data_IF_316396365295
#
_entry.id   IF_316396365295
#
_cell.length_a   1.000
_cell.length_b   1.000
_cell.length_c   1.000
_cell.angle_alpha   90.00
_cell.angle_beta   90.00
_cell.angle_gamma   90.00
#
_symmetry.space_group_name_H-M   'P 1'
#
loop_
_entity.id
_entity.type
_entity.pdbx_description
1 polymer ?
#
# COMPACT_ATOMS: atom_id res chain seq x y z
N UNK A 1 -11.53 24.03 48.11
CA UNK A 1 -11.71 24.11 46.51
C UNK A 1 -10.62 23.65 45.72
N UNK A 2 -10.36 22.03 44.90
CA UNK A 2 -9.37 21.43 44.72
C UNK A 2 -9.35 21.57 42.94
N UNK A 3 -7.74 21.94 43.10
CA UNK A 3 -7.18 22.47 41.46
C UNK A 3 -7.49 21.84 40.21
N UNK A 4 -7.59 20.29 40.17
CA UNK A 4 -6.73 19.41 39.79
C UNK A 4 -7.91 18.57 38.52
N UNK A 5 -8.14 19.26 37.74
CA UNK A 5 -10.45 18.96 37.12
C UNK A 5 -10.03 20.52 35.88
N UNK A 6 -8.58 19.81 35.13
CA UNK A 6 -8.34 20.34 33.63
C UNK A 6 -7.35 19.66 32.90
N UNK A 7 -7.86 18.35 33.27
CA UNK A 7 -7.13 17.43 32.07
C UNK A 7 -7.61 16.46 31.38
N UNK A 8 -7.86 16.80 30.15
CA UNK A 8 -8.54 15.57 29.33
C UNK A 8 -9.56 16.23 28.39
N UNK A 9 -9.49 17.32 27.50
CA UNK A 9 -10.35 17.27 26.39
C UNK A 9 -9.68 17.45 24.94
N UNK A 10 -8.81 16.74 24.72
CA UNK A 10 -8.25 16.50 23.55
C UNK A 10 -9.08 15.82 22.91
N UNK A 11 -10.12 16.44 22.34
CA UNK A 11 -10.45 15.85 20.51
C UNK A 11 -9.66 15.22 20.03
N UNK A 12 -9.63 13.52 19.48
CA UNK A 12 -8.88 13.41 18.41
C UNK A 12 -8.72 13.93 17.07
N UNK A 13 -7.54 14.75 17.11
CA UNK A 13 -7.79 15.23 15.91
C UNK A 13 -8.22 14.69 14.88
N UNK A 14 -8.98 14.70 13.94
CA UNK A 14 -9.43 14.28 12.78
C UNK A 14 -8.04 14.07 11.96
N UNK A 15 -7.57 12.89 11.43
CA UNK A 15 -6.76 12.56 10.56
C UNK A 15 -7.14 13.22 9.56
N UNK A 16 -7.08 14.42 9.04
CA UNK A 16 -7.12 15.01 7.56
C UNK A 16 -5.64 14.61 6.65
N UNK A 17 -6.30 13.44 6.38
CA UNK A 17 -5.07 12.91 5.37
C UNK A 17 -5.03 13.27 4.10
N UNK A 18 -4.27 13.91 3.30
CA UNK A 18 -4.66 14.79 2.31
C UNK A 18 -4.40 13.58 1.00
N UNK A 19 -5.40 13.49 0.41
CA UNK A 19 -5.21 12.23 -0.53
C UNK A 19 -4.25 12.64 -2.09
N UNK A 20 -3.24 12.17 -1.79
CA UNK A 20 -3.01 12.06 -3.43
C UNK A 20 -3.32 10.49 -3.88
N UNK A 21 -4.23 10.71 -4.82
CA UNK A 21 -5.00 9.88 -5.45
C UNK A 21 -4.81 8.67 -6.01
N UNK A 22 -3.62 8.29 -6.09
CA UNK A 22 -3.14 6.80 -6.31
C UNK A 22 -2.08 6.02 -5.58
N UNK A 23 -2.58 5.56 -4.91
CA UNK A 23 -1.34 4.51 -4.35
C UNK A 23 -1.11 3.32 -5.47
N UNK A 24 0.19 3.41 -6.42
CA UNK A 24 0.14 2.52 -7.49
C UNK A 24 0.63 1.45 -6.51
N UNK A 25 -0.82 0.35 -6.19
CA UNK A 25 -0.47 -0.99 -5.76
C UNK A 25 0.01 -1.91 -6.92
N UNK A 26 1.23 -1.85 -6.51
CA UNK A 26 1.75 -2.79 -7.50
C UNK A 26 1.78 -4.75 -6.53
N UNK A 27 0.37 -5.65 -6.85
CA UNK A 27 -0.20 -6.29 -6.65
C UNK A 27 -0.47 -7.54 -6.81
N UNK A 28 -0.15 -7.55 -8.98
CA UNK A 28 -0.68 -8.65 -8.99
C UNK A 28 0.19 -9.11 -10.27
N UNK A 29 1.68 -8.88 -9.91
CA UNK A 29 2.59 -9.04 -11.23
C UNK A 29 3.43 -8.40 -11.97
N UNK A 30 3.58 -8.74 -12.85
CA UNK A 30 4.36 -7.98 -13.79
C UNK A 30 2.97 -7.95 -14.89
N UNK A 31 2.78 -6.79 -15.28
CA UNK A 31 1.80 -6.21 -16.44
C UNK A 31 0.23 -5.58 -15.73
N UNK A 32 0.46 -5.93 -14.32
CA UNK A 32 -1.19 -5.19 -13.70
C UNK A 32 -0.87 -3.99 -13.22
N UNK A 33 -1.78 -3.13 -13.06
CA UNK A 33 -1.65 -2.18 -12.44
C UNK A 33 -3.04 -1.76 -11.59
N UNK A 34 -2.96 -1.37 -10.38
CA UNK A 34 -4.11 -1.30 -9.75
C UNK A 34 -3.87 0.24 -9.05
N UNK A 35 -5.31 0.97 -9.54
CA UNK A 35 -5.45 2.47 -9.29
C UNK A 35 -6.56 1.89 -7.97
N UNK A 36 -5.89 3.42 -6.71
CA UNK A 36 -6.81 3.35 -5.59
C UNK A 36 -7.30 4.30 -5.75
N UNK A 37 -8.94 4.78 -5.32
CA UNK A 37 -9.14 6.11 -5.02
C UNK A 37 -9.96 6.36 -3.71
N UNK A 38 -10.01 6.66 -2.60
CA UNK A 38 -10.46 6.87 -1.44
C UNK A 38 -11.89 7.61 -1.69
N UNK A 39 -12.67 6.86 -1.27
CA UNK A 39 -13.86 7.01 -0.85
C UNK A 39 -14.53 7.86 0.44
N UNK A 40 -14.12 7.24 1.04
CA UNK A 40 -14.42 7.60 2.42
C UNK A 40 -13.19 8.56 3.57
N UNK A 41 -13.34 9.81 4.64
CA UNK A 41 -12.25 9.83 5.79
C UNK A 41 -11.69 8.55 6.20
N UNK A 42 -10.08 8.37 6.52
CA UNK A 42 -9.83 7.65 7.58
C UNK A 42 -10.69 7.63 8.80
N UNK A 43 -11.14 6.41 9.45
CA UNK A 43 -12.33 6.19 10.41
C UNK A 43 -11.29 5.27 11.57
N UNK A 44 -10.98 5.98 12.82
CA UNK A 44 -10.52 5.03 14.39
C UNK A 44 -12.17 4.02 14.84
N UNK A 45 -11.86 2.67 14.83
CA UNK A 45 -12.67 1.79 15.35
C UNK A 45 -12.41 1.61 16.90
N UNK A 46 -13.74 1.24 16.94
CA UNK A 46 -13.24 1.04 19.12
C UNK A 46 -12.41 -0.22 19.71
N UNK A 47 -11.54 -0.88 18.38
CA UNK A 47 -10.54 -1.69 18.85
C UNK A 47 -9.45 -1.25 18.45
N UNK A 48 -8.98 0.53 18.05
CA UNK A 48 -7.94 0.84 17.66
C UNK A 48 -7.13 1.28 15.73
N UNK A 49 -8.05 0.05 15.41
CA UNK A 49 -7.97 -0.34 13.93
C UNK A 49 -8.30 1.34 13.23
N UNK A 50 -7.84 1.62 12.20
CA UNK A 50 -8.12 2.44 11.43
C UNK A 50 -8.50 1.91 9.79
N UNK A 51 -10.41 2.18 9.85
CA UNK A 51 -10.38 1.64 8.53
C UNK A 51 -10.71 3.15 7.05
N UNK A 52 -10.66 3.11 5.70
CA UNK A 52 -10.77 3.39 4.73
C UNK A 52 -11.71 2.86 3.70
N UNK A 53 -12.34 3.42 3.43
CA UNK A 53 -13.01 2.74 1.88
C UNK A 53 -12.45 3.65 0.94
N UNK A 54 -12.13 2.54 -0.07
CA UNK A 54 -11.92 3.05 -1.52
C UNK A 54 -12.27 2.51 -2.52
N UNK A 55 -12.38 2.86 -3.97
CA UNK A 55 -12.65 2.61 -5.21
C UNK A 55 -10.83 1.96 -5.61
N UNK A 56 -10.82 0.67 -5.96
CA UNK A 56 -9.67 -0.18 -6.26
C UNK A 56 -10.31 -0.08 -8.10
N UNK A 57 -9.07 -0.17 -9.36
CA UNK A 57 -9.24 -0.03 -10.49
C UNK A 57 -8.19 -0.88 -11.28
N UNK A 58 -8.86 -1.96 -11.42
CA UNK A 58 -7.40 -2.80 -11.91
C UNK A 58 -7.36 -3.09 -13.54
N UNK A 59 -5.83 -2.76 -13.62
CA UNK A 59 -5.69 -2.93 -14.95
C UNK A 59 -4.97 -4.23 -15.75
N UNK A 60 -5.17 -4.84 -16.74
CA UNK A 60 -4.25 -5.59 -17.00
C UNK A 60 -3.36 -5.41 -18.55
N UNK A 61 -2.19 -5.65 -19.03
CA UNK A 61 -1.51 -5.81 -19.84
C UNK A 61 -2.10 -6.58 -20.80
N UNK A 62 -2.36 -6.32 -21.46
CA UNK A 62 -2.93 -7.77 -22.64
C UNK A 62 -1.95 -7.07 -23.88
N UNK A 63 -0.51 -8.55 -24.34
CA UNK A 63 0.01 -8.36 -25.37
C UNK A 63 -0.35 -9.22 -26.44
N UNK A 64 0.25 -8.34 -27.46
CA UNK A 64 0.32 -9.37 -28.64
C UNK A 64 1.37 -9.47 -29.10
N UNK A 65 1.80 -11.00 -28.90
CA UNK A 65 3.78 -11.20 -29.38
C UNK A 65 3.63 -11.51 -30.63
N UNK A 66 2.46 -11.34 -31.73
CA UNK A 66 2.89 -11.51 -33.10
C UNK A 66 3.14 -9.83 -33.76
N UNK A 67 2.14 -8.66 -33.35
CA UNK A 67 2.55 -7.38 -33.10
C UNK A 67 3.68 -6.74 -32.40
N UNK A 68 4.24 -7.09 -31.49
CA UNK A 68 4.50 -6.95 -30.17
C UNK A 68 4.55 -5.94 -29.56
N UNK A 69 3.13 -5.30 -29.82
CA UNK A 69 1.85 -3.91 -28.79
C UNK A 69 1.21 -4.94 -27.54
N UNK A 70 1.57 -3.95 -26.41
CA UNK A 70 0.67 -4.43 -25.19
C UNK A 70 -0.14 -2.99 -25.16
N UNK A 71 -1.38 -3.49 -24.67
CA UNK A 71 -2.20 -2.54 -24.16
C UNK A 71 -2.94 -3.00 -22.91
N UNK A 72 -3.15 -1.86 -21.67
CA UNK A 72 -3.82 -1.82 -20.57
C UNK A 72 -5.20 -1.97 -20.76
N UNK A 73 -5.76 -3.23 -20.45
CA UNK A 73 -7.24 -3.57 -20.60
C UNK A 73 -7.83 -3.44 -18.84
N UNK A 74 -8.89 -3.08 -19.08
CA UNK A 74 -9.66 -3.11 -17.54
C UNK A 74 -9.65 -5.05 -17.22
N UNK A 75 -9.58 -4.88 -15.82
CA UNK A 75 -9.49 -6.61 -15.82
C UNK A 75 -10.70 -7.11 -15.84
N UNK A 76 -10.82 -8.33 -15.97
CA UNK A 76 -12.21 -9.37 -15.87
C UNK A 76 -11.75 -10.89 -16.26
N UNK A 77 -12.84 -11.64 -15.63
CA UNK A 77 -12.86 -12.97 -15.74
C UNK A 77 -12.24 -13.66 -14.69
N UNK A 78 -10.79 -14.41 -14.43
CA UNK A 78 -10.19 -14.92 -13.19
C UNK A 78 -9.41 -13.73 -12.74
N UNK A 79 -8.89 -12.80 -13.53
CA UNK A 79 -8.61 -11.30 -12.79
C UNK A 79 -9.22 -10.51 -11.86
N UNK A 80 -10.30 -10.72 -11.72
CA UNK A 80 -11.18 -10.17 -10.49
C UNK A 80 -12.03 -9.02 -11.44
N UNK A 81 -12.95 -8.31 -10.75
CA UNK A 81 -13.54 -7.48 -11.46
C UNK A 81 -12.56 -6.19 -11.68
N UNK A 82 -13.27 -5.36 -12.90
CA UNK A 82 -12.77 -4.22 -12.54
C UNK A 82 -12.08 -3.01 -12.17
N UNK A 83 -13.57 -2.65 -11.14
CA UNK A 83 -13.56 -1.90 -10.56
C UNK A 83 -14.42 -2.77 -8.82
N UNK A 84 -14.05 -2.72 -8.02
CA UNK A 84 -14.44 -2.70 -7.04
C UNK A 84 -14.07 -1.84 -5.77
N UNK A 85 -15.16 -1.70 -4.74
CA UNK A 85 -15.69 -0.76 -3.86
C UNK A 85 -14.54 -1.78 -2.53
N UNK A 86 -13.89 -1.51 -1.52
CA UNK A 86 -12.99 -2.06 -0.97
C UNK A 86 -12.91 -1.39 0.58
N UNK A 87 -13.30 -1.72 1.67
CA UNK A 87 -12.40 -1.08 2.95
C UNK A 87 -11.39 -1.65 3.22
N UNK A 88 -10.41 -0.75 3.82
CA UNK A 88 -8.86 -1.08 4.09
C UNK A 88 -9.09 -0.84 5.00
N UNK A 89 -8.24 -1.62 6.20
CA UNK A 89 -8.12 -1.73 7.62
C UNK A 89 -6.59 -1.41 7.65
N UNK A 90 -5.89 -0.83 8.66
CA UNK A 90 -4.39 -0.91 9.48
C UNK A 90 -4.70 -1.30 10.91
N UNK A 91 -4.01 -1.84 11.35
CA UNK A 91 -3.44 -1.88 13.01
C UNK A 91 -2.18 -1.28 12.60
N UNK A 92 -1.82 0.04 13.46
CA UNK A 92 -0.78 0.68 13.40
C UNK A 92 0.40 0.38 14.60
N UNK A 93 -0.13 -0.43 15.25
CA UNK A 93 0.51 -0.96 16.89
C UNK A 93 0.71 -2.27 16.62
N UNK A 94 -0.15 -3.42 15.96
CA UNK A 94 0.20 -4.39 15.43
C UNK A 94 1.33 -4.47 14.18
N UNK A 95 1.06 -3.81 13.71
CA UNK A 95 1.94 -3.75 11.92
C UNK A 95 0.76 -4.75 11.59
N UNK A 96 -0.21 -4.69 11.09
CA UNK A 96 -1.08 -5.35 10.07
C UNK A 96 -2.21 -4.39 9.62
N UNK A 97 -2.47 -5.37 8.23
CA UNK A 97 -3.12 -4.51 7.14
C UNK A 97 -3.82 -5.81 6.71
N UNK A 98 -5.12 -4.99 6.25
CA UNK A 98 -6.20 -6.25 5.69
C UNK A 98 -7.50 -4.97 4.91
N UNK A 99 -7.66 -6.12 4.04
CA UNK A 99 -9.19 -5.60 2.98
C UNK A 99 -9.97 -6.91 3.05
N UNK A 100 -11.22 -5.73 2.87
CA UNK A 100 -12.69 -6.19 3.51
C UNK A 100 -13.84 -5.83 1.92
N UNK A 101 -14.54 -6.90 1.97
CA UNK A 101 -15.98 -6.51 1.44
C UNK A 101 -17.14 -5.59 1.85
N UNK A 102 -16.47 -5.42 3.54
CA UNK A 102 -17.13 -5.59 4.51
C UNK A 102 -16.70 -3.99 4.82
N UNK A 103 -17.64 -3.26 6.14
CA UNK A 103 -16.96 -2.13 6.61
C UNK A 103 -16.21 -2.65 8.05
N UNK A 104 -16.66 -3.95 8.74
CA UNK A 104 -16.78 -4.16 9.94
C UNK A 104 -15.25 -5.56 9.81
N UNK A 105 -14.27 -5.28 9.21
CA UNK A 105 -13.42 -6.49 8.62
C UNK A 105 -13.84 -8.25 9.20
N UNK A 106 -15.25 -8.33 8.91
CA UNK A 106 -16.03 -9.75 9.20
C UNK A 106 -14.87 -10.91 8.13
N UNK A 107 -14.88 -10.42 7.03
CA UNK A 107 -14.49 -11.27 6.00
C UNK A 107 -12.99 -10.66 5.45
N UNK A 108 -12.60 -10.65 6.48
CA UNK A 108 -10.62 -9.90 5.85
C UNK A 108 -9.87 -11.61 6.31
N UNK A 109 -9.10 -11.50 5.39
CA UNK A 109 -7.58 -12.30 5.67
C UNK A 109 -6.47 -11.21 6.15
N UNK A 110 -5.95 -11.08 7.26
CA UNK A 110 -5.46 -10.17 8.00
C UNK A 110 -3.45 -10.58 7.57
N UNK A 111 -2.86 -9.55 7.03
CA UNK A 111 -1.57 -9.74 6.81
C UNK A 111 -0.57 -8.75 7.90
N UNK A 112 0.76 -9.18 8.11
CA UNK A 112 1.56 -8.16 8.56
C UNK A 112 1.93 -7.68 7.71
N UNK A 113 2.44 -6.20 7.59
CA UNK A 113 3.21 -5.58 6.84
C UNK A 113 5.34 -5.72 7.09
N UNK A 114 5.14 -6.31 7.56
CA UNK A 114 7.01 -6.67 7.92
C UNK A 114 7.00 -7.98 8.08
N UNK A 115 7.75 -8.84 7.12
CA UNK A 115 8.37 -10.24 7.11
C UNK A 115 8.92 -10.51 8.98
N UNK A 116 8.27 -11.09 9.70
CA UNK A 116 8.20 -11.80 10.56
C UNK A 116 9.52 -12.96 10.87
N UNK A 117 9.97 -13.51 9.70
CA UNK A 117 10.51 -14.42 10.02
C UNK A 117 11.36 -14.41 8.60
N UNK A 118 12.61 -15.51 8.53
CA UNK A 118 13.56 -15.85 7.43
C UNK A 118 14.67 -14.73 7.17
N UNK A 119 15.16 -14.68 6.30
CA UNK A 119 16.13 -13.70 5.97
C UNK A 119 16.13 -12.21 5.92
N UNK A 120 14.71 -11.93 5.56
CA UNK A 120 14.29 -10.54 5.36
C UNK A 120 13.57 -10.06 6.47
N UNK A 121 13.73 -11.21 7.66
CA UNK A 121 12.66 -10.48 8.60
C UNK A 121 12.79 -9.22 9.15
N UNK A 122 11.75 -8.19 9.78
CA UNK A 122 12.14 -6.61 9.93
C UNK A 122 11.98 -6.00 8.69
N UNK A 123 12.01 -6.39 7.50
CA UNK A 123 11.63 -5.95 6.21
C UNK A 123 10.62 -5.46 6.24
N UNK A 124 10.26 -4.45 5.24
CA UNK A 124 9.29 -3.65 4.67
C UNK A 124 8.21 -5.06 3.75
N UNK A 125 7.08 -5.39 3.70
CA UNK A 125 6.51 -6.06 3.12
C UNK A 125 6.34 -4.99 1.67
N UNK A 126 7.04 -4.91 0.60
CA UNK A 126 6.65 -3.89 -0.72
C UNK A 126 6.69 -4.77 -1.94
N UNK A 127 6.13 -4.16 -2.84
CA UNK A 127 6.67 -4.70 -4.29
C UNK A 127 6.13 -6.21 -4.46
N UNK A 128 5.27 -6.81 -3.89
CA UNK A 128 5.20 -8.28 -3.41
C UNK A 128 4.15 -8.80 -4.79
N UNK A 129 4.28 -10.45 -5.04
CA UNK A 129 2.96 -10.89 -5.94
C UNK A 129 1.86 -10.71 -5.17
N UNK A 130 1.67 -10.32 -3.42
CA UNK A 130 0.21 -10.44 -2.66
C UNK A 130 0.11 -8.68 -2.42
N UNK A 131 0.61 -7.87 -3.33
CA UNK A 131 0.40 -6.81 -3.18
C UNK A 131 1.38 -5.81 -2.78
N UNK A 132 0.81 -4.84 -2.24
CA UNK A 132 1.62 -3.40 -1.34
C UNK A 132 0.92 -3.50 0.20
N UNK A 133 1.20 -4.42 1.07
CA UNK A 133 0.84 -3.93 2.24
C UNK A 133 1.25 -3.07 3.10
N UNK A 134 2.59 -3.03 2.86
CA UNK A 134 3.66 -2.10 3.88
C UNK A 134 2.71 -0.71 3.24
N UNK A 135 3.14 -0.20 1.86
CA UNK A 135 2.75 1.27 1.15
C UNK A 135 1.85 1.74 1.86
N UNK A 136 0.15 0.39 1.48
CA UNK A 136 -1.18 1.22 1.96
C UNK A 136 -1.47 0.82 3.65
N UNK A 137 -0.73 0.75 4.14
CA UNK A 137 -0.64 0.59 6.03
C UNK A 137 0.16 1.68 5.77
N UNK A 138 1.19 2.20 5.48
CA UNK A 138 2.05 3.51 5.75
C UNK A 138 1.03 4.69 5.38
N UNK A 139 0.49 4.84 4.70
CA UNK A 139 -0.43 5.64 4.11
C UNK A 139 -1.59 6.06 5.67
N UNK A 140 -1.72 4.97 6.41
CA UNK A 140 -2.73 5.24 7.10
C UNK A 140 -1.98 5.07 8.45
N UNK A 141 -0.73 5.50 8.64
CA UNK A 141 -0.43 5.20 10.08
C UNK A 141 1.01 5.45 10.06
N UNK A 142 1.26 7.08 9.37
CA UNK A 142 2.73 7.44 9.26
C UNK A 142 3.48 7.32 10.15
N UNK A 143 3.19 7.66 11.39
CA UNK A 143 4.40 7.62 12.64
C UNK A 143 5.31 6.41 12.55
N UNK A 144 4.54 5.52 12.46
CA UNK A 144 5.01 4.07 12.75
C UNK A 144 5.74 3.65 11.52
N UNK A 145 5.44 4.02 10.29
CA UNK A 145 5.69 3.69 8.85
C UNK A 145 7.41 4.39 8.30
N UNK A 146 8.07 5.42 9.36
CA UNK A 146 8.68 5.80 8.66
C UNK A 146 10.30 5.44 8.52
N UNK A 147 10.30 4.31 9.37
CA UNK A 147 11.89 3.67 9.35
C UNK A 147 11.31 2.69 7.69
N UNK A 148 10.39 1.92 7.83
CA UNK A 148 9.90 1.36 6.90
C UNK A 148 10.11 2.07 5.23
N UNK A 149 9.58 3.51 5.29
CA UNK A 149 9.65 4.49 4.33
C UNK A 149 10.99 4.77 3.85
N UNK A 150 12.01 4.78 4.99
CA UNK A 150 13.59 5.34 4.71
C UNK A 150 14.82 3.60 3.77
N UNK A 151 13.72 2.72 4.37
CA UNK A 151 14.14 1.56 3.74
C UNK A 151 13.84 1.21 2.61
N UNK A 152 13.01 1.97 1.97
CA UNK A 152 12.66 1.62 0.22
C UNK A 152 12.91 2.76 0.10
N UNK A 153 13.49 3.67 0.44
CA UNK A 153 13.64 5.02 -0.60
C UNK A 153 15.45 4.51 -0.60
N UNK A 154 16.19 4.31 0.68
CA UNK A 154 17.51 3.94 0.50
C UNK A 154 17.52 2.53 -0.61
N UNK A 155 16.32 1.70 -0.75
CA UNK A 155 16.61 0.69 -1.61
C UNK A 155 16.61 0.80 -2.96
N UNK A 156 16.04 1.85 -3.64
CA UNK A 156 15.63 2.50 -4.86
C UNK A 156 16.87 3.11 -5.42
N UNK A 157 17.38 3.79 -4.17
CA UNK A 157 18.80 4.53 -4.71
C UNK A 157 20.00 3.87 -5.17
N UNK A 158 19.80 2.85 -4.07
CA UNK A 158 20.86 1.92 -4.63
C UNK A 158 20.94 1.29 -5.95
N UNK A 159 19.39 1.02 -6.33
CA UNK A 159 19.03 0.06 -7.22
C UNK A 159 19.34 1.00 -8.61
N UNK A 160 18.92 2.12 -8.52
CA UNK A 160 19.09 3.39 -9.17
C UNK A 160 20.71 3.55 -9.92
N UNK A 161 21.71 3.80 -8.87
CA UNK A 161 22.98 3.23 -9.20
C UNK A 161 23.24 2.31 -9.78
N UNK A 162 23.08 0.81 -9.47
CA UNK A 162 23.70 -0.08 -9.84
C UNK A 162 23.23 0.02 -11.71
N UNK A 163 21.91 0.22 -11.79
CA UNK A 163 21.47 0.31 -13.04
C UNK A 163 22.46 0.96 -14.13
N UNK A 164 22.62 2.47 -13.21
CA UNK A 164 23.65 3.46 -14.04
C UNK A 164 24.67 3.29 -14.20
N UNK A 165 25.47 2.03 -13.35
CA UNK A 165 26.51 1.79 -13.41
C UNK A 165 26.68 0.54 -14.24
N UNK A 166 25.81 -0.40 -14.89
CA UNK A 166 25.03 -1.69 -15.90
C UNK A 166 25.59 -0.70 -17.06
N UNK A 167 25.17 0.36 -17.29
CA UNK A 167 24.43 1.48 -18.77
C UNK A 167 25.79 1.63 -18.93
N UNK A 168 26.94 2.37 -18.10
CA UNK A 168 28.25 2.73 -18.18
C UNK A 168 28.86 1.80 -18.52
N UNK A 169 28.74 0.63 -18.21
CA UNK A 169 29.42 -0.20 -18.48
C UNK A 169 29.38 -1.35 -19.97
N UNK A 170 28.14 -1.09 -20.07
CA UNK A 170 27.51 -1.03 -21.82
C UNK A 170 27.87 -0.37 -22.50
N UNK A 171 28.12 0.59 -22.48
CA UNK A 171 28.68 1.90 -23.34
C UNK A 171 30.28 2.06 -23.24
N UNK A 172 31.03 1.13 -23.79
CA UNK A 172 32.61 1.70 -23.74
C UNK A 172 32.44 2.85 -24.28
N UNK A 173 33.43 3.87 -24.11
CA UNK A 173 33.56 4.96 -24.82
C UNK A 173 34.26 4.75 -26.32
N UNK A 174 33.52 5.36 -27.48
CA UNK A 174 33.80 5.51 -28.43
C UNK A 174 34.81 6.67 -29.27
#
# INVERSE_FOLDING_TARGET
MNPLLFLLLTTPQDLTVPQEHVLPVFGCGTGCRVETEQLSRPERMPDGWIRLKVRRRTWIQNCNWETKKCVDEPASGRAGPPVADVWLFADCKGEQFASSSRPDRTDTWMQDVYWREGDAAGEPKFQTVAGNPFMQWAKLCPAEAIDGIKFIDGFWERFRQELQKLRRDATPDL
#
